data_IF_174687692064
#
_entry.id   IF_174687692064
#
_cell.length_a   1.000
_cell.length_b   1.000
_cell.length_c   1.000
_cell.angle_alpha   90.00
_cell.angle_beta   90.00
_cell.angle_gamma   90.00
#
_symmetry.space_group_name_H-M   'P 1'
#
loop_
_entity.id
_entity.type
_entity.pdbx_description
1 polymer ?
#
# COMPACT_ATOMS: atom_id res chain seq x y z
N UNK A 1 -8.33 12.08 -12.84
CA UNK A 1 -7.26 11.19 -13.35
C UNK A 1 -8.08 10.06 -13.14
N UNK A 2 -8.03 9.11 -13.26
CA UNK A 2 -7.98 7.21 -13.17
C UNK A 2 -6.59 6.78 -12.99
N UNK A 3 -6.26 6.33 -11.82
CA UNK A 3 -5.13 5.62 -11.22
C UNK A 3 -4.89 4.26 -12.46
N UNK A 4 -3.49 4.30 -12.53
CA UNK A 4 -3.09 3.21 -14.00
C UNK A 4 -3.41 1.64 -13.72
N UNK A 5 -2.93 1.96 -12.10
CA UNK A 5 -3.09 0.81 -11.16
C UNK A 5 -3.33 0.95 -9.27
N UNK A 6 -4.52 0.17 -8.76
CA UNK A 6 -4.73 0.36 -7.60
C UNK A 6 -4.31 -1.17 -6.71
N UNK A 7 -3.31 -0.79 -6.07
CA UNK A 7 -2.84 -1.96 -4.59
C UNK A 7 -3.90 -1.83 -4.01
N UNK A 8 -4.45 -3.06 -3.79
CA UNK A 8 -5.28 -3.53 -2.69
C UNK A 8 -4.91 -4.42 -1.94
N UNK A 9 -4.12 -3.69 -0.29
CA UNK A 9 -3.38 -4.57 0.73
C UNK A 9 -3.96 -4.89 1.88
N UNK A 10 -4.66 -6.32 2.46
CA UNK A 10 -4.86 -6.40 3.30
C UNK A 10 -4.26 -6.51 4.56
N UNK A 11 -3.81 -5.65 5.98
CA UNK A 11 -3.31 -5.85 6.73
C UNK A 11 -4.04 -6.20 8.17
N UNK A 12 -3.16 -7.05 9.03
CA UNK A 12 -3.48 -7.28 9.84
C UNK A 12 -2.63 -7.78 11.14
N UNK A 13 -2.70 -6.95 11.81
CA UNK A 13 -1.89 -7.02 13.16
C UNK A 13 -0.23 -6.48 12.32
N UNK A 14 0.24 -5.83 11.51
CA UNK A 14 1.12 -5.60 11.01
C UNK A 14 2.00 -4.10 11.76
N UNK A 15 1.80 -3.37 12.51
CA UNK A 15 2.07 -2.67 13.44
C UNK A 15 3.63 -2.19 13.04
N UNK A 16 4.43 -3.31 13.12
CA UNK A 16 5.74 -3.13 12.90
C UNK A 16 6.41 -2.84 11.47
N UNK A 17 5.76 -3.84 10.92
CA UNK A 17 6.08 -3.74 9.26
C UNK A 17 5.24 -2.98 8.11
N UNK A 18 4.59 -2.43 8.54
CA UNK A 18 3.22 -1.75 7.53
C UNK A 18 4.25 -0.68 7.22
N UNK A 19 5.15 0.18 8.43
CA UNK A 19 5.96 1.33 7.33
C UNK A 19 6.95 0.98 6.88
N UNK A 20 7.68 0.13 6.76
CA UNK A 20 9.04 -0.95 6.00
C UNK A 20 8.01 -0.99 4.34
N UNK A 21 6.56 -1.23 4.72
CA UNK A 21 6.04 -2.10 3.45
C UNK A 21 5.83 -0.74 2.90
N UNK A 22 4.90 0.13 3.13
CA UNK A 22 4.94 1.36 2.59
C UNK A 22 5.97 2.49 2.10
N UNK A 23 7.24 2.26 2.73
CA UNK A 23 8.04 2.66 2.29
C UNK A 23 8.93 1.87 1.07
N UNK A 24 8.90 0.81 0.51
CA UNK A 24 9.25 -0.38 -0.42
C UNK A 24 8.40 0.03 -1.45
N UNK A 25 7.11 0.08 -1.23
CA UNK A 25 5.73 0.17 -2.06
C UNK A 25 5.91 2.00 -2.62
N UNK A 26 6.16 2.40 -2.12
CA UNK A 26 6.10 4.00 -2.44
C UNK A 26 7.19 4.47 -3.70
N UNK A 27 8.30 3.97 -3.20
CA UNK A 27 10.46 3.58 -3.82
C UNK A 27 9.13 2.96 -5.64
N UNK A 28 8.30 2.00 -5.48
CA UNK A 28 7.89 1.61 -7.17
C UNK A 28 7.21 2.22 -7.36
N UNK A 29 5.93 3.19 -6.70
CA UNK A 29 4.81 4.05 -6.93
C UNK A 29 5.16 4.80 -7.81
N UNK A 30 6.46 5.56 -7.30
CA UNK A 30 7.19 6.81 -7.92
C UNK A 30 7.72 6.78 -9.11
N UNK A 31 8.37 5.30 -9.43
CA UNK A 31 8.82 4.91 -10.72
C UNK A 31 7.20 4.68 -12.07
N UNK A 32 6.10 4.17 -11.53
CA UNK A 32 5.17 3.52 -12.50
C UNK A 32 4.06 4.59 -13.16
N UNK A 33 4.11 5.97 -11.88
CA UNK A 33 2.69 6.80 -13.09
C UNK A 33 2.18 6.91 -11.77
N UNK A 34 0.68 7.05 -12.22
CA UNK A 34 -0.54 7.57 -11.61
C UNK A 34 -0.75 6.17 -10.71
N UNK A 35 -0.60 6.23 -9.47
CA UNK A 35 -0.33 4.74 -9.02
C UNK A 35 -1.47 5.14 -7.39
N UNK A 36 -2.49 4.11 -7.29
CA UNK A 36 -3.40 3.96 -5.94
C UNK A 36 -2.91 2.83 -5.09
N UNK A 37 -2.56 3.26 -3.70
CA UNK A 37 -2.56 2.25 -2.75
C UNK A 37 -3.48 2.43 -1.60
N UNK A 38 -4.43 1.04 -1.47
CA UNK A 38 -5.49 0.66 -0.54
C UNK A 38 -5.11 -0.30 0.38
N UNK A 39 -4.72 0.62 2.03
CA UNK A 39 -4.78 -0.58 2.87
C UNK A 39 -5.76 -1.19 3.27
N UNK A 40 -6.43 -2.07 3.73
CA UNK A 40 -7.50 -2.57 3.94
C UNK A 40 -7.23 -2.94 6.07
N UNK A 41 -7.64 -2.41 6.53
CA UNK A 41 -7.76 -3.41 8.06
C UNK A 41 -8.73 -3.99 8.00
N UNK A 42 -7.92 -5.24 8.32
CA UNK A 42 -8.58 -7.00 8.02
C UNK A 42 -8.85 -7.66 9.35
N UNK A 43 -9.02 -6.53 10.48
CA UNK A 43 -9.79 -6.82 11.55
C UNK A 43 -8.43 -6.81 12.79
N UNK A 44 -7.42 -6.03 12.90
CA UNK A 44 -6.22 -6.15 13.49
C UNK A 44 -6.61 -5.28 14.87
N UNK A 45 -6.22 -6.04 16.13
CA UNK A 45 -6.43 -5.62 17.08
C UNK A 45 -5.78 -4.79 17.98
#
# INVERSE_FOLDING_TARGET
MNPKYSLVVPVYNEETTILELYRRIKAVMDELGEVELILVNDGSR
#
